data_IF_929348991054
#
_entry.id   IF_929348991054
#
_cell.length_a   1.000
_cell.length_b   1.000
_cell.length_c   1.000
_cell.angle_alpha   90.00
_cell.angle_beta   90.00
_cell.angle_gamma   90.00
#
_symmetry.space_group_name_H-M   'P 1'
#
loop_
_entity.id
_entity.type
_entity.pdbx_description
1 polymer ?
#
# COMPACT_ATOMS: atom_id res chain seq x y z
N UNK A 1 40.20 -14.50 -1.03
CA UNK A 1 39.50 -14.35 -1.00
C UNK A 1 39.16 -14.13 -1.62
N UNK A 2 39.16 -13.77 -0.85
CA UNK A 2 38.39 -13.85 -1.31
C UNK A 2 37.64 -13.39 -1.34
N UNK A 3 37.90 -13.06 -1.28
CA UNK A 3 36.83 -12.35 -1.08
C UNK A 3 35.99 -12.38 -0.79
N UNK A 4 36.23 -13.08 -1.02
CA UNK A 4 35.76 -12.62 -1.27
C UNK A 4 34.77 -12.33 -0.97
N UNK A 5 35.44 -12.29 -0.94
CA UNK A 5 34.78 -11.24 -0.84
C UNK A 5 34.61 -10.83 -1.59
N UNK A 6 35.01 -10.52 -1.69
CA UNK A 6 34.77 -10.26 -2.37
C UNK A 6 33.49 -10.46 -3.11
N UNK A 7 33.45 -11.10 -2.87
CA UNK A 7 32.43 -11.83 -3.08
C UNK A 7 31.12 -10.74 -2.87
N UNK A 8 31.15 -9.31 -2.55
CA UNK A 8 30.14 -8.53 -2.74
C UNK A 8 29.85 -8.63 -4.29
N UNK A 9 30.53 -8.84 -4.71
CA UNK A 9 30.02 -8.58 -6.45
C UNK A 9 29.50 -9.67 -7.28
N UNK A 10 29.43 -10.66 -6.32
CA UNK A 10 28.85 -11.80 -6.30
C UNK A 10 27.00 -11.67 -6.67
N UNK A 11 26.24 -12.37 -7.86
CA UNK A 11 24.20 -12.14 -7.76
C UNK A 11 24.05 -13.12 -6.71
N UNK A 12 24.93 -13.99 -5.89
CA UNK A 12 24.77 -14.50 -4.85
C UNK A 12 24.43 -13.68 -3.64
N UNK A 13 25.33 -12.68 -3.55
CA UNK A 13 25.07 -11.63 -2.39
C UNK A 13 24.63 -10.51 -2.34
N UNK A 14 23.60 -10.35 -3.81
CA UNK A 14 22.74 -9.56 -3.78
C UNK A 14 21.45 -9.75 -2.97
N UNK A 15 20.91 -8.64 -2.24
CA UNK A 15 20.44 -8.72 -1.08
C UNK A 15 18.72 -8.61 -2.10
N UNK A 16 17.89 -9.65 -1.57
CA UNK A 16 16.59 -9.89 -2.10
C UNK A 16 15.39 -9.31 -1.23
N UNK A 17 14.03 -9.33 -2.30
CA UNK A 17 13.50 -8.73 -1.64
C UNK A 17 13.09 -8.87 -0.32
N UNK A 18 12.48 -8.30 1.03
CA UNK A 18 12.09 -9.09 2.20
C UNK A 18 10.97 -9.05 2.16
N UNK A 19 9.80 -9.03 1.24
CA UNK A 19 8.71 -9.11 1.35
C UNK A 19 8.38 -10.39 2.27
N UNK A 20 7.38 -10.49 3.27
CA UNK A 20 7.43 -11.41 3.92
C UNK A 20 5.56 -12.31 3.03
N UNK A 21 6.20 -13.62 2.73
CA UNK A 21 5.07 -14.54 2.12
C UNK A 21 4.65 -15.27 2.72
N UNK A 22 3.04 -16.17 2.57
CA UNK A 22 2.70 -17.37 2.98
C UNK A 22 3.85 -18.91 2.28
N UNK A 23 4.01 -19.43 3.16
CA UNK A 23 4.74 -20.92 2.66
C UNK A 23 4.21 -21.41 1.48
N UNK A 24 2.63 -20.97 1.16
CA UNK A 24 2.67 -21.69 0.03
C UNK A 24 3.22 -20.67 -1.47
N UNK A 25 2.95 -19.37 -1.42
CA UNK A 25 3.61 -18.49 -2.15
C UNK A 25 5.10 -18.55 -2.20
N UNK A 26 5.95 -19.08 -1.58
CA UNK A 26 7.32 -18.98 -1.29
C UNK A 26 8.09 -17.64 -1.26
N UNK A 27 9.35 -17.77 -1.44
CA UNK A 27 10.08 -15.97 -1.37
C UNK A 27 10.07 -15.80 -2.51
N UNK A 28 10.05 -14.11 -2.61
CA UNK A 28 10.39 -13.55 -3.69
C UNK A 28 11.58 -13.48 -3.84
N UNK A 29 11.92 -13.89 -5.12
CA UNK A 29 13.05 -14.58 -6.07
C UNK A 29 14.16 -12.79 -6.28
N UNK A 30 13.06 -12.08 -6.68
CA UNK A 30 13.69 -10.75 -7.11
C UNK A 30 14.73 -10.05 -6.44
N UNK A 31 15.55 -9.20 -6.81
CA UNK A 31 16.21 -8.34 -6.40
C UNK A 31 16.08 -7.36 -5.36
N UNK A 32 16.29 -7.16 -4.53
CA UNK A 32 15.91 -5.50 -3.41
C UNK A 32 16.30 -4.45 -4.39
N UNK A 33 15.10 -3.49 -4.51
CA UNK A 33 15.71 -2.55 -5.48
C UNK A 33 15.48 -1.29 -4.21
N UNK A 34 14.05 -0.99 -3.55
CA UNK A 34 13.95 0.02 -3.04
C UNK A 34 13.64 -0.26 -1.54
N UNK A 35 14.06 0.46 -0.99
CA UNK A 35 13.82 0.69 1.10
C UNK A 35 11.94 1.65 1.27
N UNK A 36 11.80 0.43 1.67
CA UNK A 36 10.42 0.67 1.37
C UNK A 36 10.48 1.18 3.29
N UNK A 37 9.28 2.23 3.71
CA UNK A 37 9.72 2.54 4.60
C UNK A 37 10.93 2.79 5.45
N UNK A 38 11.99 2.94 5.20
CA UNK A 38 13.35 2.78 5.26
C UNK A 38 13.78 1.90 6.32
N UNK A 39 12.97 0.80 6.35
CA UNK A 39 12.88 -0.61 6.72
C UNK A 39 13.53 -1.71 5.96
N UNK A 40 12.56 -1.78 5.07
CA UNK A 40 12.21 -3.25 4.31
C UNK A 40 13.42 -2.89 2.93
N UNK A 41 13.71 -3.89 2.33
CA UNK A 41 14.89 -3.56 1.06
C UNK A 41 13.47 -4.46 -0.06
N UNK A 42 12.70 -4.27 -0.76
CA UNK A 42 11.78 -4.84 -1.13
C UNK A 42 11.88 -4.87 -2.87
N UNK A 43 11.54 -5.46 -3.88
CA UNK A 43 11.52 -5.35 -5.15
C UNK A 43 10.80 -4.25 -5.57
N UNK A 44 10.48 -4.04 -6.88
CA UNK A 44 10.07 -2.68 -7.37
C UNK A 44 8.05 -2.90 -7.48
N UNK A 45 8.25 -4.42 -7.65
CA UNK A 45 6.82 -4.77 -7.77
C UNK A 45 6.26 -4.82 -6.30
N UNK A 46 7.13 -5.06 -5.13
CA UNK A 46 6.21 -5.38 -4.11
C UNK A 46 6.40 -4.38 -3.35
N UNK A 47 7.49 -3.15 -3.95
CA UNK A 47 7.03 -2.15 -3.12
C UNK A 47 6.06 -1.22 -3.25
N UNK A 48 5.83 -1.15 -4.48
CA UNK A 48 4.68 -0.42 -5.53
C UNK A 48 3.12 -1.13 -4.57
N UNK A 49 3.48 -2.68 -4.93
CA UNK A 49 2.22 -3.20 -3.55
C UNK A 49 1.83 -2.29 -2.73
N UNK A 50 2.84 -2.58 -1.93
CA UNK A 50 2.47 -2.16 -0.40
C UNK A 50 2.31 -0.61 -0.14
N UNK A 51 2.81 0.37 -1.06
CA UNK A 51 2.30 1.55 -1.23
C UNK A 51 0.93 1.65 -1.21
N UNK A 52 0.26 0.97 -2.35
CA UNK A 52 -1.01 1.09 -2.57
C UNK A 52 -2.05 0.83 -1.78
N UNK A 53 -1.83 -0.58 -0.71
CA UNK A 53 -2.27 -0.81 0.28
C UNK A 53 -2.11 -0.03 1.10
N UNK A 54 -1.10 0.69 1.29
CA UNK A 54 -0.95 1.70 2.60
C UNK A 54 -1.91 2.93 2.19
N UNK A 55 -2.17 3.14 0.83
CA UNK A 55 -2.73 4.57 0.40
C UNK A 55 -4.64 4.05 0.65
N UNK A 56 -4.57 2.99 0.80
CA UNK A 56 -5.93 2.15 0.51
C UNK A 56 -6.47 2.26 1.56
N UNK A 57 -5.56 2.01 2.76
CA UNK A 57 -6.06 1.96 4.47
C UNK A 57 -6.35 2.76 4.60
N UNK A 58 -5.25 4.53 4.23
CA UNK A 58 -5.30 5.63 4.50
C UNK A 58 -6.72 6.48 4.21
N UNK A 59 -7.18 5.72 2.85
CA UNK A 59 -8.66 6.77 2.15
C UNK A 59 -9.49 5.91 3.06
N UNK A 60 -9.17 4.77 3.23
CA UNK A 60 -10.49 3.46 3.93
C UNK A 60 -11.03 4.57 5.46
N UNK A 61 -9.78 4.36 6.51
CA UNK A 61 -9.51 5.06 7.80
C UNK A 61 -10.32 7.06 7.73
N UNK A 62 -10.17 7.48 6.40
CA UNK A 62 -10.95 8.67 6.26
C UNK A 62 -12.07 8.60 6.00
N UNK A 63 -12.76 7.32 5.46
CA UNK A 63 -13.88 7.20 5.23
C UNK A 63 -14.30 7.10 6.42
N UNK A 64 -14.39 6.32 7.23
CA UNK A 64 -14.74 5.87 8.60
C UNK A 64 -14.61 6.91 9.38
N UNK A 65 -13.90 7.61 9.49
CA UNK A 65 -13.96 8.89 10.19
C UNK A 65 -14.69 10.00 9.63
N UNK A 66 -15.24 10.38 8.10
CA UNK A 66 -16.68 10.88 7.65
C UNK A 66 -17.79 10.36 8.18
N UNK A 67 -18.05 9.20 8.14
CA UNK A 67 -18.72 8.29 8.44
C UNK A 67 -19.37 8.80 9.97
N UNK A 68 -18.48 8.54 10.61
CA UNK A 68 -18.57 8.58 12.13
C UNK A 68 -18.92 9.72 12.32
N UNK A 69 -18.42 10.80 11.81
CA UNK A 69 -19.26 12.06 11.67
C UNK A 69 -20.58 12.70 11.66
N UNK A 70 -20.77 12.15 10.52
CA UNK A 70 -21.89 12.21 9.61
C UNK A 70 -22.68 11.83 10.61
N UNK A 71 -22.45 10.52 11.63
CA UNK A 71 -23.96 9.35 12.45
C UNK A 71 -23.88 10.66 13.70
N UNK A 72 -22.50 11.21 13.91
CA UNK A 72 -22.82 12.12 15.34
C UNK A 72 -23.35 13.28 14.90
N UNK A 73 -22.82 14.24 14.20
CA UNK A 73 -23.53 15.33 13.38
C UNK A 73 -24.86 15.66 12.41
N UNK A 74 -24.97 14.80 11.99
CA UNK A 74 -26.01 14.66 10.94
C UNK A 74 -27.45 15.03 11.33
N UNK A 75 -27.98 14.65 12.47
CA UNK A 75 -29.18 14.85 12.71
C UNK A 75 -29.12 15.78 14.34
N UNK A 76 -28.11 16.80 14.32
CA UNK A 76 -27.95 17.65 15.88
C UNK A 76 -27.99 19.23 15.51
N UNK A 77 -28.83 19.27 14.11
CA UNK A 77 -28.96 21.18 14.02
C UNK A 77 -27.85 21.13 13.05
N UNK A 78 -26.44 20.31 12.77
CA UNK A 78 -25.52 20.77 11.97
C UNK A 78 -25.49 21.57 10.90
N UNK A 79 -24.71 22.68 10.47
CA UNK A 79 -24.99 23.11 8.95
C UNK A 79 -24.87 22.20 7.62
N UNK A 80 -26.17 22.46 6.74
CA UNK A 80 -26.58 21.64 5.94
C UNK A 80 -25.68 21.92 4.64
N UNK A 81 -25.22 22.88 4.41
CA UNK A 81 -24.22 23.21 3.87
C UNK A 81 -22.31 22.36 3.68
N UNK A 82 -22.64 22.75 5.16
CA UNK A 82 -21.13 22.28 5.77
C UNK A 82 -21.25 19.98 5.69
N UNK A 83 -22.23 19.93 6.15
CA UNK A 83 -22.97 17.84 5.95
C UNK A 83 -22.74 17.85 4.64
N UNK A 84 -22.90 18.40 3.86
CA UNK A 84 -23.37 18.41 1.88
C UNK A 84 -21.96 18.30 1.79
N UNK A 85 -21.30 19.17 2.27
CA UNK A 85 -19.50 18.95 1.61
C UNK A 85 -18.63 17.56 2.14
N UNK A 86 -19.05 17.33 3.45
CA UNK A 86 -18.42 16.18 3.89
C UNK A 86 -19.03 14.54 3.18
N UNK A 87 -20.26 14.38 2.76
CA UNK A 87 -20.94 13.49 1.90
C UNK A 87 -19.95 13.90 0.76
N UNK A 88 -20.07 14.65 0.10
CA UNK A 88 -18.93 15.05 -1.20
C UNK A 88 -17.67 14.40 -1.44
N UNK A 89 -17.07 15.01 -0.41
CA UNK A 89 -15.67 14.34 0.32
C UNK A 89 -15.65 13.02 0.50
N UNK A 90 -16.69 13.00 0.91
CA UNK A 90 -16.71 10.82 0.98
C UNK A 90 -17.02 10.21 0.53
N UNK A 91 -18.10 10.71 -1.10
CA UNK A 91 -18.02 10.00 -2.41
C UNK A 91 -16.79 10.54 -2.95
N UNK A 92 -15.96 11.57 -2.60
CA UNK A 92 -14.89 11.45 -3.64
C UNK A 92 -13.86 10.19 -3.05
N UNK A 93 -13.39 10.08 -1.59
CA UNK A 93 -12.85 9.29 -0.70
C UNK A 93 -13.06 7.40 -1.66
N UNK A 94 -14.86 7.16 -1.59
CA UNK A 94 -14.79 5.96 -2.15
C UNK A 94 -14.47 5.90 -3.67
N UNK A 95 -14.70 7.18 -4.32
CA UNK A 95 -14.11 6.34 -5.84
C UNK A 95 -12.87 6.69 -5.50
N UNK A 96 -11.42 7.22 -5.03
CA UNK A 96 -10.16 7.07 -5.11
C UNK A 96 -10.10 5.67 -4.50
N UNK A 97 -10.68 5.19 -3.57
CA UNK A 97 -10.63 3.46 -2.96
C UNK A 97 -10.49 2.48 -3.66
N UNK A 98 -11.76 2.37 -4.93
CA UNK A 98 -12.09 2.03 -5.94
C UNK A 98 -11.06 2.23 -6.89
N UNK A 99 -10.33 2.89 -7.70
CA UNK A 99 -9.37 2.75 -8.07
C UNK A 99 -8.10 2.45 -7.44
N UNK A 100 -7.76 2.94 -6.59
CA UNK A 100 -6.61 1.99 -5.96
C UNK A 100 -6.76 0.27 -5.65
N UNK A 101 -7.81 0.11 -5.33
CA UNK A 101 -8.22 -1.41 -5.17
C UNK A 101 -7.98 -1.77 -6.96
N UNK A 102 -8.49 -1.32 -8.08
CA UNK A 102 -7.86 -1.63 -9.29
C UNK A 102 -6.49 -1.64 -9.24
N UNK A 103 -5.66 -0.84 -8.94
CA UNK A 103 -4.47 -0.26 -9.26
C UNK A 103 -3.35 -1.88 -8.06
N UNK A 104 -4.65 -1.88 -6.70
CA UNK A 104 -3.70 -3.26 -5.87
C UNK A 104 -3.60 -4.42 -7.10
N UNK A 105 -5.21 -4.20 -7.23
CA UNK A 105 -5.25 -5.96 -8.22
C UNK A 105 -4.15 -5.95 -9.37
N UNK A 106 -3.81 -4.92 -10.18
CA UNK A 106 -3.11 -5.04 -11.29
C UNK A 106 -1.38 -5.31 -10.89
N UNK A 107 -1.21 -4.74 -9.85
CA UNK A 107 0.11 -5.04 -9.20
C UNK A 107 0.44 -6.64 -8.29
N UNK A 108 -1.01 -6.95 -7.65
CA UNK A 108 -0.73 -8.40 -7.28
C UNK A 108 -0.41 -9.36 -8.42
N UNK A 109 -1.09 -9.01 -9.61
CA UNK A 109 -0.53 -10.13 -10.86
C UNK A 109 0.52 -9.68 -11.08
N UNK A 110 1.31 -8.84 -10.68
CA UNK A 110 2.94 -8.66 -11.67
C UNK A 110 3.62 -9.36 -10.08
N UNK A 111 3.43 -9.06 -9.05
CA UNK A 111 4.38 -9.81 -8.21
C UNK A 111 4.16 -11.33 -8.25
N UNK A 112 3.47 -12.07 -8.64
CA UNK A 112 2.86 -13.13 -8.89
C UNK A 112 3.48 -13.88 -10.30
N UNK A 113 4.30 -13.27 -11.18
CA UNK A 113 5.13 -13.37 -12.14
C UNK A 113 6.21 -13.69 -11.68
#
# INVERSE_FOLDING_TARGET
MRPEEAAGNSPLTQPRCEIEKTPLEGECQKPGEVRYKGILLLCGPHAALLQLEDQAEAVLGSVFQMDEWLEENGSSGADEEYLGRIRHEREEAVAALRHIRVQIRSARKEVLQ
#
